data_IF_640323402363
#
_entry.id   IF_640323402363
#
_cell.length_a   1.000
_cell.length_b   1.000
_cell.length_c   1.000
_cell.angle_alpha   90.00
_cell.angle_beta   90.00
_cell.angle_gamma   90.00
#
_symmetry.space_group_name_H-M   'P 1'
#
loop_
_entity.id
_entity.type
_entity.pdbx_description
1 polymer ?
#
# COMPACT_ATOMS: atom_id res chain seq x y z
N UNK A 1 16.55 -23.11 -38.84
CA UNK A 1 16.22 -21.64 -38.50
C UNK A 1 16.11 -21.36 -36.80
N UNK A 2 16.92 -20.29 -36.18
CA UNK A 2 16.99 -19.92 -34.88
C UNK A 2 15.71 -18.84 -34.99
N UNK A 3 15.01 -18.66 -33.70
CA UNK A 3 14.51 -17.58 -33.19
C UNK A 3 14.71 -16.76 -32.44
N UNK A 4 15.00 -15.69 -32.35
CA UNK A 4 15.46 -14.17 -30.82
C UNK A 4 14.54 -13.50 -30.95
N UNK A 5 15.00 -12.74 -29.41
CA UNK A 5 13.83 -12.25 -29.01
C UNK A 5 14.04 -10.52 -29.60
N UNK A 6 13.26 -10.00 -29.82
CA UNK A 6 13.45 -8.34 -30.61
C UNK A 6 13.14 -7.70 -29.39
N UNK A 7 12.50 -7.71 -28.44
CA UNK A 7 12.19 -7.29 -26.99
C UNK A 7 12.23 -7.87 -25.79
N UNK A 8 11.92 -7.30 -24.55
CA UNK A 8 12.34 -7.88 -23.54
C UNK A 8 10.70 -9.06 -23.58
N UNK A 9 11.53 -10.56 -23.38
CA UNK A 9 10.77 -11.40 -23.01
C UNK A 9 10.02 -11.71 -21.94
N UNK A 10 8.42 -12.22 -22.39
CA UNK A 10 8.33 -12.38 -20.75
C UNK A 10 8.59 -13.73 -20.38
N UNK A 11 8.66 -13.36 -18.47
CA UNK A 11 9.57 -14.30 -17.47
C UNK A 11 10.52 -13.88 -17.26
N UNK A 12 11.35 -13.51 -18.15
CA UNK A 12 12.83 -12.78 -17.77
C UNK A 12 13.30 -12.48 -16.82
N UNK A 13 13.82 -12.55 -16.00
CA UNK A 13 13.81 -12.10 -14.52
C UNK A 13 14.38 -10.35 -14.53
N UNK A 14 15.46 -9.99 -15.84
CA UNK A 14 15.99 -8.82 -16.20
C UNK A 14 15.08 -8.17 -16.84
N UNK A 15 13.46 -8.42 -17.09
CA UNK A 15 12.75 -7.73 -18.00
C UNK A 15 12.10 -6.99 -17.22
N UNK A 16 11.81 -7.34 -16.12
CA UNK A 16 11.06 -6.05 -14.80
C UNK A 16 12.10 -5.03 -14.57
N UNK A 17 13.37 -5.55 -14.57
CA UNK A 17 14.27 -4.72 -13.49
C UNK A 17 14.47 -3.97 -14.82
N UNK A 18 15.07 -3.82 -15.71
CA UNK A 18 15.13 -3.12 -17.24
C UNK A 18 13.86 -2.41 -17.18
N UNK A 19 12.79 -2.55 -17.06
CA UNK A 19 11.80 -2.24 -17.65
C UNK A 19 11.20 -0.86 -16.21
N UNK A 20 12.13 -1.12 -15.15
CA UNK A 20 11.89 -0.60 -13.90
C UNK A 20 12.48 0.92 -14.12
N UNK A 21 13.95 0.90 -14.93
CA UNK A 21 14.51 2.10 -15.47
C UNK A 21 13.77 2.66 -16.17
N UNK A 22 13.39 2.51 -17.23
CA UNK A 22 12.39 2.93 -18.12
C UNK A 22 11.55 3.60 -17.74
N UNK A 23 10.41 3.16 -16.83
CA UNK A 23 8.88 3.60 -15.91
C UNK A 23 9.70 4.61 -15.09
N UNK A 24 10.80 4.35 -14.23
CA UNK A 24 11.42 5.72 -13.55
C UNK A 24 11.62 7.35 -14.56
N UNK A 25 12.38 6.53 -15.81
CA UNK A 25 12.51 7.70 -16.61
C UNK A 25 11.26 8.22 -16.71
N UNK A 26 10.11 7.77 -17.41
CA UNK A 26 9.59 8.15 -18.09
C UNK A 26 8.89 9.06 -16.70
N UNK A 27 8.39 8.90 -15.60
CA UNK A 27 8.10 9.25 -14.59
C UNK A 27 8.77 10.60 -14.27
N UNK A 28 9.95 10.54 -14.16
CA UNK A 28 10.84 11.67 -14.09
C UNK A 28 10.84 12.62 -15.02
N UNK A 29 10.65 12.50 -16.19
CA UNK A 29 10.43 13.12 -17.84
C UNK A 29 9.10 14.38 -17.32
N UNK A 30 8.03 13.36 -17.38
CA UNK A 30 6.55 13.63 -16.53
C UNK A 30 6.87 15.05 -15.58
N UNK A 31 7.77 14.64 -14.32
CA UNK A 31 7.95 15.67 -13.10
C UNK A 31 8.49 16.89 -13.75
N UNK A 32 9.61 16.73 -14.60
CA UNK A 32 10.21 17.88 -15.29
C UNK A 32 10.10 18.87 -16.32
N UNK A 33 9.09 17.79 -17.05
CA UNK A 33 9.21 18.62 -18.54
C UNK A 33 7.33 19.25 -18.02
N UNK A 34 6.41 18.55 -17.41
CA UNK A 34 5.36 18.97 -16.86
C UNK A 34 4.62 19.48 -15.65
N UNK A 35 5.66 19.23 -15.12
CA UNK A 35 5.59 19.56 -13.52
C UNK A 35 4.59 18.92 -12.79
N UNK A 36 4.22 17.50 -13.31
CA UNK A 36 2.87 16.21 -13.02
C UNK A 36 3.85 16.10 -11.55
N UNK A 37 2.92 15.63 -10.35
CA UNK A 37 2.93 15.01 -9.22
C UNK A 37 3.02 13.22 -9.47
N UNK A 38 3.90 12.97 -10.28
CA UNK A 38 3.56 11.57 -10.75
C UNK A 38 4.48 10.67 -9.49
N UNK A 39 3.61 9.61 -9.35
CA UNK A 39 3.79 8.49 -8.57
C UNK A 39 4.21 6.74 -9.28
N UNK A 40 4.86 6.03 -9.26
CA UNK A 40 5.40 4.71 -10.36
C UNK A 40 5.72 4.02 -9.56
N UNK A 41 4.81 2.92 -9.90
CA UNK A 41 5.67 1.30 -9.34
C UNK A 41 5.51 0.56 -10.65
N UNK A 42 6.72 -0.02 -11.02
CA UNK A 42 6.70 -1.11 -12.18
C UNK A 42 5.94 -0.24 -13.43
N UNK A 43 4.91 -0.52 -14.31
CA UNK A 43 4.14 0.22 -14.89
C UNK A 43 3.00 0.75 -14.73
N UNK A 44 2.62 0.97 -13.22
CA UNK A 44 1.64 1.80 -13.05
C UNK A 44 2.02 3.16 -12.90
N UNK A 45 1.43 3.63 -13.15
CA UNK A 45 1.46 5.30 -12.67
C UNK A 45 -0.22 6.29 -12.39
N UNK A 46 0.22 6.60 -11.47
CA UNK A 46 -0.45 7.44 -10.65
C UNK A 46 -0.14 8.81 -10.31
N UNK A 47 -1.41 9.41 -10.20
CA UNK A 47 -0.87 10.87 -9.59
C UNK A 47 -2.39 11.58 -8.99
N UNK A 48 -2.65 12.11 -7.71
CA UNK A 48 -3.15 13.00 -7.11
C UNK A 48 -2.89 14.29 -7.67
N UNK A 49 -3.56 15.49 -8.06
CA UNK A 49 -4.14 16.10 -8.68
C UNK A 49 -4.94 17.40 -8.56
N UNK A 50 -5.00 19.08 -8.74
CA UNK A 50 -6.53 19.47 -8.57
C UNK A 50 -7.16 19.41 -9.46
N UNK A 51 -8.42 19.49 -9.07
CA UNK A 51 -9.57 19.47 -9.43
C UNK A 51 -9.27 20.80 -11.10
N UNK A 52 -8.40 21.47 -10.91
CA UNK A 52 -8.79 22.73 -11.78
C UNK A 52 -7.23 22.72 -12.93
N UNK A 53 -6.87 21.18 -12.81
CA UNK A 53 -5.27 20.73 -13.22
C UNK A 53 -5.45 19.37 -14.04
N UNK A 54 -6.44 18.61 -13.02
CA UNK A 54 -6.63 17.27 -13.48
C UNK A 54 -6.84 16.98 -14.73
N UNK A 55 -7.13 17.43 -15.74
CA UNK A 55 -7.87 16.77 -17.16
C UNK A 55 -6.05 17.06 -17.86
N UNK A 56 -5.83 18.67 -18.05
CA UNK A 56 -4.49 18.90 -18.36
C UNK A 56 -3.48 18.51 -18.17
N UNK A 57 -3.37 17.70 -16.76
CA UNK A 57 -2.03 16.65 -16.40
C UNK A 57 -2.90 15.70 -16.95
N UNK A 58 -3.82 14.78 -17.15
CA UNK A 58 -3.74 14.01 -17.87
C UNK A 58 -3.30 13.29 -18.96
N UNK A 59 -3.84 14.76 -19.82
CA UNK A 59 -3.53 14.41 -21.61
C UNK A 59 -2.33 14.60 -21.58
N UNK A 60 -1.09 15.85 -21.33
CA UNK A 60 -0.02 16.18 -21.41
C UNK A 60 0.49 14.72 -20.70
N UNK A 61 -0.11 13.76 -20.16
CA UNK A 61 1.24 12.22 -19.20
C UNK A 61 0.94 11.48 -20.55
N UNK A 62 -0.45 11.26 -21.21
CA UNK A 62 -0.82 10.95 -22.43
C UNK A 62 0.03 11.12 -23.50
N UNK A 63 0.16 12.59 -23.70
CA UNK A 63 0.88 12.75 -24.69
C UNK A 63 2.48 12.97 -24.58
N UNK A 64 3.04 12.94 -23.57
CA UNK A 64 4.67 12.38 -23.76
C UNK A 64 4.51 10.99 -23.99
N UNK A 65 3.59 10.04 -23.59
CA UNK A 65 3.77 8.57 -23.86
C UNK A 65 3.80 8.91 -25.58
N UNK A 66 2.67 8.99 -26.33
CA UNK A 66 2.88 9.29 -27.92
C UNK A 66 4.08 9.52 -28.47
N UNK A 67 4.45 11.07 -27.80
CA UNK A 67 5.78 11.75 -28.30
C UNK A 67 6.97 10.71 -28.33
N UNK A 68 6.80 9.91 -27.29
CA UNK A 68 8.05 9.14 -27.11
C UNK A 68 8.12 7.92 -27.61
N UNK A 69 7.05 7.18 -28.10
CA UNK A 69 6.96 6.16 -29.14
C UNK A 69 6.14 5.02 -27.45
N UNK A 70 5.89 5.31 -26.46
CA UNK A 70 5.25 4.79 -25.86
C UNK A 70 3.76 4.14 -25.87
N UNK A 71 3.01 3.18 -26.28
CA UNK A 71 1.52 2.68 -26.42
C UNK A 71 1.00 2.55 -25.14
N UNK A 72 0.35 3.18 -24.34
CA UNK A 72 -0.40 2.87 -23.57
C UNK A 72 -1.44 2.46 -23.98
N UNK A 73 -1.65 1.08 -22.72
CA UNK A 73 -3.10 0.46 -23.03
C UNK A 73 -4.15 0.97 -22.54
N UNK A 74 -4.78 1.75 -23.64
CA UNK A 74 -5.82 2.37 -23.53
C UNK A 74 -6.98 1.72 -22.49
N UNK A 75 -8.01 -0.01 -22.31
CA UNK A 75 -8.96 -0.40 -21.39
C UNK A 75 -8.63 0.14 -20.22
N UNK A 76 -6.91 -0.29 -19.73
CA UNK A 76 -6.74 0.10 -18.61
C UNK A 76 -6.06 2.04 -18.11
N UNK A 77 -6.45 2.65 -19.52
CA UNK A 77 -6.18 4.05 -18.31
C UNK A 77 -7.09 4.50 -18.23
N UNK A 78 -7.02 4.60 -16.48
CA UNK A 78 -8.28 5.39 -15.98
C UNK A 78 -7.97 7.16 -15.72
N UNK A 79 -9.09 7.57 -16.41
CA UNK A 79 -8.97 9.30 -16.34
C UNK A 79 -9.05 9.64 -15.02
N UNK A 80 -9.31 10.70 -15.13
CA UNK A 80 -9.73 11.32 -13.80
C UNK A 80 -10.56 11.25 -12.72
N UNK A 81 -10.36 10.76 -11.69
CA UNK A 81 -11.36 10.38 -10.99
C UNK A 81 -11.39 10.37 -9.44
N UNK A 82 -12.20 10.79 -8.38
CA UNK A 82 -11.93 10.43 -7.07
C UNK A 82 -11.88 9.26 -6.47
N UNK A 83 -11.95 8.42 -7.22
CA UNK A 83 -11.79 6.84 -6.71
C UNK A 83 -11.15 5.74 -7.84
N UNK A 84 -10.02 5.57 -7.27
CA UNK A 84 -8.66 4.41 -7.78
C UNK A 84 -8.52 3.45 -7.07
N UNK A 85 -8.73 2.20 -7.89
CA UNK A 85 -7.89 1.21 -7.90
C UNK A 85 -6.64 0.90 -8.31
N UNK A 86 -5.37 1.13 -7.15
CA UNK A 86 -4.33 0.58 -7.79
C UNK A 86 -3.33 -0.14 -6.48
N UNK A 87 -2.48 -0.71 -7.17
CA UNK A 87 -1.29 -1.65 -6.87
C UNK A 87 -2.24 -2.48 -5.32
N UNK A 88 -3.48 -2.57 -6.56
CA UNK A 88 -4.51 -3.30 -5.19
C UNK A 88 -4.70 -2.59 -4.05
N UNK A 89 -5.14 -1.77 -3.61
CA UNK A 89 -5.20 -0.86 -2.84
C UNK A 89 -6.78 0.06 -3.66
N UNK A 90 -7.69 -0.22 -2.93
CA UNK A 90 -9.23 1.27 -2.94
C UNK A 90 -8.29 2.70 -3.04
N UNK A 91 -8.00 3.26 -3.42
CA UNK A 91 -8.02 4.88 -2.85
C UNK A 91 -8.81 6.15 -3.57
N UNK A 92 -9.26 7.04 -2.20
CA UNK A 92 -10.69 7.48 -2.80
C UNK A 92 -10.33 9.28 -2.19
N UNK A 93 -10.86 10.27 -2.83
CA UNK A 93 -10.53 11.36 -1.97
C UNK A 93 -11.89 11.86 -1.94
N UNK A 94 -11.83 12.94 -0.89
CA UNK A 94 -13.47 13.36 -0.57
C UNK A 94 -13.05 14.96 0.41
N UNK A 95 -13.71 15.75 0.55
CA UNK A 95 -13.25 17.25 1.22
C UNK A 95 -11.45 17.32 1.85
N UNK A 96 -11.04 17.38 0.90
CA UNK A 96 -9.51 17.82 1.68
C UNK A 96 -8.64 16.37 1.97
N UNK A 97 -9.09 15.13 2.13
CA UNK A 97 -9.19 13.74 2.28
C UNK A 97 -8.67 12.90 1.52
N UNK A 98 -7.36 12.23 1.56
CA UNK A 98 -7.50 10.84 1.05
C UNK A 98 -7.65 9.79 1.81
N UNK A 99 -8.19 8.78 1.58
CA UNK A 99 -8.81 7.43 1.86
C UNK A 99 -7.82 6.59 1.60
N UNK A 100 -7.27 5.30 2.44
CA UNK A 100 -6.74 4.11 1.83
C UNK A 100 -8.02 2.69 2.28
N UNK A 101 -8.23 2.43 1.45
CA UNK A 101 -8.90 1.09 1.81
C UNK A 101 -8.52 -0.03 0.90
N UNK A 102 -8.83 -1.48 1.61
CA UNK A 102 -8.87 -2.80 0.67
C UNK A 102 -10.15 -3.12 -0.02
N UNK A 103 -9.51 -3.70 -1.21
CA UNK A 103 -11.10 -4.21 -2.44
C UNK A 103 -11.47 -5.41 -1.20
N UNK A 104 -12.90 -4.75 -0.93
CA UNK A 104 -13.76 -6.09 -0.19
C UNK A 104 -13.20 -7.72 -0.73
N UNK A 105 -13.18 -7.61 -1.78
CA UNK A 105 -12.94 -9.13 -2.03
C UNK A 105 -11.45 -9.58 -1.36
N UNK A 106 -10.80 -8.49 -1.64
CA UNK A 106 -9.49 -9.36 -0.70
C UNK A 106 -9.11 -9.10 0.56
N UNK A 107 -10.16 -8.49 1.14
CA UNK A 107 -10.08 -8.54 2.52
C UNK A 107 -11.46 -9.32 3.24
N UNK A 108 -12.34 -10.24 2.54
CA UNK A 108 -13.15 -11.45 2.10
C UNK A 108 -11.90 -12.50 2.39
N UNK A 109 -10.99 -12.33 1.75
CA UNK A 109 -9.79 -13.42 1.47
C UNK A 109 -9.30 -13.76 2.49
N UNK A 110 -8.59 -12.86 3.18
CA UNK A 110 -7.93 -12.43 4.49
C UNK A 110 -8.83 -13.55 5.74
N UNK A 111 -9.76 -12.46 5.91
CA UNK A 111 -10.80 -12.83 7.09
C UNK A 111 -10.93 -14.64 6.86
N UNK A 112 -11.41 -14.85 5.71
CA UNK A 112 -11.37 -16.05 5.51
C UNK A 112 -10.29 -16.93 5.62
N UNK A 113 -9.22 -16.86 5.51
CA UNK A 113 -7.95 -17.30 5.86
C UNK A 113 -7.71 -17.47 7.41
N UNK A 114 -8.12 -16.32 8.07
CA UNK A 114 -8.16 -16.27 9.08
C UNK A 114 -8.97 -17.16 10.38
N UNK A 115 -9.95 -17.13 9.40
CA UNK A 115 -11.32 -17.96 9.94
C UNK A 115 -11.03 -19.59 9.88
N UNK A 116 -10.60 -20.11 8.60
CA UNK A 116 -9.91 -21.28 8.46
C UNK A 116 -8.72 -21.58 9.46
N UNK A 117 -7.86 -21.00 9.95
CA UNK A 117 -6.59 -21.03 10.82
C UNK A 117 -7.66 -21.48 12.21
N UNK A 118 -8.31 -20.35 12.36
CA UNK A 118 -8.79 -20.52 13.52
C UNK A 118 -10.14 -21.67 13.86
N UNK A 119 -10.65 -22.05 12.76
CA UNK A 119 -11.62 -23.37 13.07
C UNK A 119 -10.90 -24.65 12.79
N UNK A 120 -9.74 -24.96 12.11
CA UNK A 120 -9.07 -25.68 12.18
C UNK A 120 -8.14 -25.79 13.46
N UNK A 121 -8.02 -25.27 14.16
CA UNK A 121 -7.23 -24.57 15.47
C UNK A 121 -5.59 -24.98 14.88
N UNK A 122 -5.45 -24.58 13.80
CA UNK A 122 -3.83 -24.95 12.77
C UNK A 122 -3.14 -23.77 11.85
N UNK A 123 -2.54 -23.43 12.02
CA UNK A 123 -1.45 -22.62 11.51
C UNK A 123 -0.07 -23.41 10.67
N UNK A 124 0.01 -23.88 9.56
CA UNK A 124 1.18 -24.06 9.80
C UNK A 124 2.40 -22.78 8.88
N UNK A 125 3.57 -22.95 9.66
CA UNK A 125 4.72 -22.16 9.16
C UNK A 125 4.26 -21.47 7.58
N UNK A 126 3.81 -22.62 6.42
CA UNK A 126 4.07 -21.95 5.47
C UNK A 126 2.79 -21.03 5.41
N UNK A 127 1.58 -21.25 5.72
CA UNK A 127 0.42 -20.54 5.68
C UNK A 127 0.58 -19.24 6.41
N UNK A 128 1.42 -19.25 7.54
CA UNK A 128 1.75 -18.31 8.28
C UNK A 128 2.18 -17.25 7.32
N UNK A 129 3.11 -17.39 6.97
CA UNK A 129 3.92 -16.57 6.19
C UNK A 129 3.24 -16.47 4.84
N UNK A 130 2.30 -16.76 4.47
CA UNK A 130 1.42 -15.89 3.54
C UNK A 130 0.11 -15.43 4.29
N UNK A 131 0.08 -15.52 5.08
CA UNK A 131 -0.96 -14.80 6.18
C UNK A 131 -0.40 -13.88 6.28
N UNK A 132 0.60 -13.54 6.73
CA UNK A 132 1.17 -12.79 7.45
C UNK A 132 1.73 -11.33 6.53
N UNK A 133 2.06 -11.95 5.23
CA UNK A 133 2.36 -10.75 3.87
C UNK A 133 1.70 -10.56 3.85
N UNK A 134 -0.24 -10.94 3.75
CA UNK A 134 -1.48 -10.38 3.44
C UNK A 134 -1.72 -9.27 4.38
N UNK A 135 -1.27 -9.62 5.49
CA UNK A 135 -1.85 -8.71 7.00
C UNK A 135 -0.67 -7.74 7.07
N UNK A 136 0.30 -7.59 6.28
CA UNK A 136 1.63 -6.71 6.50
C UNK A 136 0.79 -5.74 5.19
N UNK A 137 0.31 -6.52 3.79
CA UNK A 137 -0.19 -5.53 3.34
C UNK A 137 -1.58 -4.84 3.52
N UNK A 138 -2.28 -5.44 4.45
CA UNK A 138 -3.84 -4.99 4.75
C UNK A 138 -3.59 -3.77 5.83
N UNK A 139 -1.98 -4.16 6.47
CA UNK A 139 -2.34 -2.79 7.81
C UNK A 139 -1.72 -1.46 6.81
N UNK A 140 -1.40 -1.71 5.18
CA UNK A 140 -1.34 -0.16 4.86
C UNK A 140 -2.73 0.45 4.94
N UNK A 141 -3.65 0.29 4.96
CA UNK A 141 -4.94 0.40 5.66
C UNK A 141 -6.02 0.37 6.60
N UNK A 142 -5.11 0.25 7.52
CA UNK A 142 -5.38 0.24 9.01
C UNK A 142 -5.02 1.79 9.72
N UNK A 143 -6.16 1.57 10.18
CA UNK A 143 -5.90 3.54 11.18
C UNK A 143 -4.68 3.52 11.82
N UNK A 144 -4.71 2.50 12.64
CA UNK A 144 -4.11 2.65 14.08
C UNK A 144 -2.74 1.29 14.04
N UNK A 145 -1.59 1.74 14.57
CA UNK A 145 -0.37 1.02 15.14
C UNK A 145 -0.62 -0.23 15.41
N UNK A 146 -2.33 -0.44 16.30
CA UNK A 146 -2.45 -1.37 16.81
C UNK A 146 -2.56 -2.96 16.17
N UNK A 147 -2.64 -2.66 15.27
CA UNK A 147 -2.07 -4.10 14.33
C UNK A 147 -0.96 -4.60 14.36
N UNK A 148 0.32 -3.83 14.99
CA UNK A 148 1.82 -3.99 15.00
C UNK A 148 1.93 -5.38 15.78
N UNK A 149 1.43 -5.32 17.14
CA UNK A 149 1.88 -6.26 17.82
C UNK A 149 0.80 -8.03 17.36
N UNK A 150 -0.25 -7.36 17.09
CA UNK A 150 -0.63 -9.03 16.47
C UNK A 150 -0.03 -9.34 15.59
N UNK A 151 0.43 -8.37 14.34
CA UNK A 151 1.07 -8.94 13.52
C UNK A 151 2.70 -10.00 13.93
N UNK A 152 3.08 -8.92 14.64
CA UNK A 152 4.08 -9.51 15.38
C UNK A 152 3.85 -10.85 15.69
N UNK A 153 3.41 -11.36 16.46
CA UNK A 153 2.97 -12.70 17.21
C UNK A 153 2.38 -13.48 15.95
N UNK A 154 2.22 -13.36 14.72
CA UNK A 154 1.81 -13.97 13.30
C UNK A 154 2.93 -14.19 13.00
N UNK A 155 3.58 -13.50 12.49
CA UNK A 155 5.07 -13.63 12.24
C UNK A 155 6.25 -14.12 12.84
N UNK A 156 5.98 -14.02 14.08
CA UNK A 156 6.67 -15.12 15.12
C UNK A 156 6.69 -16.42 14.69
N UNK A 157 4.91 -16.88 14.67
CA UNK A 157 4.43 -18.25 14.40
C UNK A 157 5.49 -18.89 12.89
N UNK A 158 5.68 -17.92 11.95
CA UNK A 158 6.63 -18.47 10.59
C UNK A 158 7.76 -19.09 11.41
N UNK A 159 8.48 -18.41 11.96
CA UNK A 159 10.02 -19.70 12.49
C UNK A 159 9.99 -20.66 13.38
N UNK A 160 8.30 -21.33 13.77
CA UNK A 160 8.10 -22.73 14.69
C UNK A 160 7.55 -23.39 13.70
N UNK A 161 8.11 -24.20 12.64
CA UNK A 161 7.45 -24.96 12.41
C UNK A 161 6.84 -26.45 13.06
N UNK A 162 7.10 -26.80 14.32
CA UNK A 162 6.86 -27.46 14.99
C UNK A 162 5.63 -27.20 15.76
N UNK A 163 5.18 -25.75 16.01
CA UNK A 163 4.07 -25.19 16.52
C UNK A 163 3.00 -25.26 15.38
N UNK A 164 2.37 -26.05 15.01
CA UNK A 164 1.17 -26.15 14.15
C UNK A 164 -0.59 -25.85 14.61
N UNK A 165 -0.67 -26.50 15.92
CA UNK A 165 -1.88 -25.96 16.64
C UNK A 165 -1.87 -25.29 17.97
N UNK A 166 -2.93 -24.19 17.56
CA UNK A 166 -3.00 -22.88 17.87
C UNK A 166 -3.22 -22.31 19.19
N UNK A 167 -4.18 -23.55 19.98
CA UNK A 167 -4.97 -23.34 20.97
C UNK A 167 -3.99 -23.77 22.39
N UNK A 168 -3.55 -25.20 21.91
CA UNK A 168 -2.38 -25.66 23.23
C UNK A 168 -1.06 -25.06 23.23
N UNK A 169 -0.69 -24.42 22.19
CA UNK A 169 0.73 -23.84 22.45
C UNK A 169 0.94 -22.33 22.25
N UNK A 170 0.03 -21.67 21.21
CA UNK A 170 -0.23 -19.94 21.24
C UNK A 170 -1.37 -19.52 21.44
N UNK A 171 -1.92 -19.40 22.97
CA UNK A 171 -3.04 -18.73 22.99
C UNK A 171 -3.09 -17.19 22.38
N UNK A 172 -1.98 -16.38 22.24
CA UNK A 172 -1.57 -15.27 22.22
C UNK A 172 -1.66 -15.21 20.32
N UNK A 173 -1.68 -15.83 19.83
CA UNK A 173 -1.69 -16.02 18.43
C UNK A 173 -3.64 -15.96 17.71
N UNK A 174 -4.07 -17.42 18.54
CA UNK A 174 -5.36 -17.04 18.09
C UNK A 174 -6.18 -15.76 18.85
N UNK A 175 -5.84 -15.18 19.51
CA UNK A 175 -5.73 -13.75 20.36
C UNK A 175 -5.44 -12.88 19.16
N UNK A 176 -4.60 -12.31 18.43
CA UNK A 176 -4.10 -11.70 17.22
C UNK A 176 -4.58 -11.98 16.30
N UNK A 177 -4.81 -12.96 16.01
CA UNK A 177 -6.03 -12.80 14.61
C UNK A 177 -7.29 -13.05 15.20
N UNK A 178 -7.74 -13.28 16.27
CA UNK A 178 -9.01 -12.92 16.17
C UNK A 178 -9.24 -11.13 16.54
N UNK A 179 -8.44 -10.54 16.59
CA UNK A 179 -8.11 -9.02 17.02
C UNK A 179 -8.12 -8.57 15.69
N UNK A 180 -7.18 -9.00 14.83
CA UNK A 180 -7.07 -8.60 13.29
C UNK A 180 -8.27 -8.83 12.47
N UNK A 181 -8.58 -9.91 12.88
CA UNK A 181 -10.04 -9.81 11.92
C UNK A 181 -11.13 -9.22 12.26
N UNK A 182 -11.34 -8.39 13.77
CA UNK A 182 -12.12 -7.78 13.98
C UNK A 182 -11.76 -6.28 13.35
N UNK A 183 -10.51 -6.15 13.26
CA UNK A 183 -9.74 -4.93 13.20
C UNK A 183 -10.51 -4.65 11.74
N UNK A 184 -10.27 -5.85 10.96
CA UNK A 184 -10.42 -5.92 9.06
C UNK A 184 -12.09 -5.50 8.97
N UNK A 185 -13.07 -6.35 9.94
CA UNK A 185 -14.58 -5.90 9.51
C UNK A 185 -15.04 -4.85 9.75
N UNK A 186 -14.34 -4.01 10.81
CA UNK A 186 -14.49 -2.83 11.31
C UNK A 186 -14.55 -1.71 10.37
N UNK A 187 -15.63 -0.32 10.72
CA UNK A 187 -15.55 0.77 9.44
C UNK A 187 -14.30 1.45 9.92
N UNK A 188 -13.77 0.75 10.81
CA UNK A 188 -11.85 1.50 10.88
C UNK A 188 -11.17 0.53 9.77
N UNK A 189 -11.43 -0.02 8.93
CA UNK A 189 -10.36 -1.01 8.29
C UNK A 189 -10.10 0.00 6.89
N UNK A 190 -10.33 1.76 6.90
CA UNK A 190 -9.72 2.94 6.27
C UNK A 190 -9.24 3.74 6.90
N UNK A 191 -8.34 4.00 6.35
CA UNK A 191 -7.00 5.04 6.72
C UNK A 191 -7.45 6.57 6.20
N UNK A 192 -7.43 7.09 6.79
CA UNK A 192 -7.44 8.88 6.42
C UNK A 192 -6.09 9.46 6.18
N UNK A 193 -5.98 10.01 5.75
CA UNK A 193 -4.92 10.83 5.50
C UNK A 193 -5.45 12.32 5.36
N UNK A 194 -5.57 13.11 6.06
CA UNK A 194 -5.89 14.72 5.38
C UNK A 194 -4.59 15.20 4.20
N UNK A 195 -5.20 16.32 3.58
CA UNK A 195 -4.38 16.82 2.99
C UNK A 195 -3.87 17.86 3.49
N UNK A 196 -2.80 18.49 3.04
CA UNK A 196 -2.73 19.96 3.81
C UNK A 196 -3.11 20.89 3.31
N UNK A 197 -3.99 21.79 3.51
CA UNK A 197 -4.73 22.88 2.59
C UNK A 197 -3.48 23.90 2.53
N UNK A 198 -3.71 24.69 1.44
CA UNK A 198 -2.26 25.45 1.05
C UNK A 198 -2.77 26.91 1.54
N UNK A 199 -2.10 27.05 2.84
CA UNK A 199 -1.87 28.05 3.26
C UNK A 199 -0.54 29.10 3.01
N UNK A 200 -0.43 28.61 1.76
CA UNK A 200 0.30 29.91 0.94
C UNK A 200 1.58 28.79 0.68
N UNK A 201 2.99 29.10 0.21
CA UNK A 201 4.34 27.96 0.00
C UNK A 201 5.16 28.40 0.48
N UNK A 202 4.34 28.69 2.30
CA UNK A 202 5.21 29.01 3.28
C UNK A 202 5.08 27.80 4.68
N UNK A 203 4.19 26.89 4.36
CA UNK A 203 3.44 26.58 5.68
C UNK A 203 3.85 25.30 6.16
N UNK A 204 4.38 24.05 4.83
CA UNK A 204 4.97 23.03 5.11
C UNK A 204 6.59 23.12 5.17
N UNK A 205 7.37 23.52 6.52
CA UNK A 205 8.52 24.16 7.04
C UNK A 205 9.47 22.87 7.57
N UNK A 206 8.57 22.35 8.40
CA UNK A 206 8.89 20.74 8.85
C UNK A 206 8.21 19.59 9.14
N UNK A 207 8.33 18.12 8.40
CA UNK A 207 8.59 17.18 8.96
C UNK A 207 9.20 16.70 9.42
N UNK A 208 8.85 16.41 11.24
CA UNK A 208 9.28 15.54 12.30
C UNK A 208 9.14 14.42 12.25
N UNK A 209 10.08 13.27 11.83
CA UNK A 209 10.42 11.92 12.35
C UNK A 209 10.13 11.33 13.77
N UNK A 210 9.44 11.05 14.28
CA UNK A 210 9.58 10.71 15.88
C UNK A 210 9.81 9.27 15.55
N UNK A 211 11.58 8.35 16.26
CA UNK A 211 11.66 7.63 15.89
C UNK A 211 12.19 6.99 17.25
N UNK A 212 11.11 5.68 17.97
CA UNK A 212 11.44 5.19 19.35
C UNK A 212 12.14 3.54 18.78
N UNK A 213 13.14 3.24 19.73
CA UNK A 213 13.87 1.59 19.35
C UNK A 213 13.75 0.97 20.93
N UNK A 214 13.10 -0.46 20.65
CA UNK A 214 12.96 -1.27 21.96
C UNK A 214 14.62 -1.67 21.96
N UNK A 215 14.94 -2.06 23.06
CA UNK A 215 15.97 -3.39 23.04
C UNK A 215 16.15 -4.25 22.81
N UNK A 216 15.07 -5.18 22.17
CA UNK A 216 14.98 -6.05 21.45
C UNK A 216 14.88 -6.16 19.79
N UNK A 217 15.30 -5.06 19.81
CA UNK A 217 15.11 -4.11 17.66
C UNK A 217 14.03 -4.26 17.49
N UNK A 218 13.08 -3.62 17.81
CA UNK A 218 11.89 -2.93 17.16
C UNK A 218 12.51 -1.76 17.26
N UNK A 219 12.09 -1.15 15.77
CA UNK A 219 12.02 0.41 15.93
C UNK A 219 10.68 0.90 15.18
N UNK A 220 10.13 1.73 15.76
CA UNK A 220 8.60 2.32 15.22
C UNK A 220 9.39 3.98 15.08
N UNK A 221 8.39 4.48 13.94
CA UNK A 221 8.59 5.63 13.77
C UNK A 221 7.15 6.26 13.37
N UNK A 222 7.35 7.57 13.56
CA UNK A 222 6.32 8.58 13.31
C UNK A 222 6.58 9.66 12.42
N UNK A 223 5.82 10.01 11.31
CA UNK A 223 6.10 11.13 10.88
C UNK A 223 4.70 11.56 10.60
N UNK A 224 5.45 13.16 11.80
CA UNK A 224 4.22 13.88 12.00
C UNK A 224 5.18 15.39 11.24
N UNK A 225 4.01 16.36 10.85
CA UNK A 225 4.13 17.68 9.97
C UNK A 225 3.82 18.36 11.20
N UNK A 226 4.21 19.99 11.34
CA UNK A 226 3.89 20.79 12.38
C UNK A 226 2.28 21.19 12.28
N UNK A 227 2.21 20.96 11.43
CA UNK A 227 0.38 21.12 11.01
C UNK A 227 -0.75 20.28 10.97
N UNK A 228 -0.31 18.96 11.37
CA UNK A 228 -0.81 18.13 11.54
C UNK A 228 -1.70 18.22 12.88
N UNK A 229 -2.99 19.15 12.96
CA UNK A 229 -3.80 18.82 14.36
C UNK A 229 -3.59 17.29 14.95
N UNK A 230 -3.15 17.28 15.91
CA UNK A 230 -2.99 15.95 16.77
C UNK A 230 -4.28 15.44 17.00
N UNK A 231 -4.32 14.15 16.23
CA UNK A 231 -5.38 13.13 16.73
C UNK A 231 -5.53 12.95 18.62
N UNK A 232 -6.06 13.51 19.34
CA UNK A 232 -6.14 13.61 20.60
C UNK A 232 -6.45 12.08 21.19
N UNK A 233 -5.59 11.74 21.48
CA UNK A 233 -5.92 10.02 21.65
C UNK A 233 -6.31 10.51 23.35
N UNK A 234 -7.19 10.51 23.50
CA UNK A 234 -8.11 10.39 25.08
C UNK A 234 -7.18 9.27 25.86
N UNK A 235 -6.85 9.54 27.06
CA UNK A 235 -5.98 8.52 27.84
C UNK A 235 -7.45 7.57 28.64
#
# INVERSE_FOLDING_TARGET
SAFFHVAQPFGASSSVINYCRVSQALAHLGRILLALILINFLDDYFAPERASSVDSGYEAWRWLHVILGWRLKEPKCVGPTSDLSVLGLGISTSGGSLHLSLPEEKKAKIIDKIQEALSEDRLSSSAAAKLAGRLLFASTVLPSNACRPYLREVMSHIHRPDVQKLSTNRPFAVTALTRLKEMLRGAEAVRHISLMEDSGISSVRQACIYSDATSAGGIGAVASAKDFVRPIYAA
#
